data_IF_522325588999
#
_entry.id   IF_522325588999
#
_cell.length_a   1.000
_cell.length_b   1.000
_cell.length_c   1.000
_cell.angle_alpha   90.00
_cell.angle_beta   90.00
_cell.angle_gamma   90.00
#
_symmetry.space_group_name_H-M   'P 1'
#
loop_
_entity.id
_entity.type
_entity.pdbx_description
1 polymer ?
#
# COMPACT_ATOMS: atom_id res chain seq x y z
N UNK A 1 -11.63 21.73 0.78
CA UNK A 1 -11.66 21.18 -0.36
C UNK A 1 -10.20 21.74 -1.06
N UNK A 2 -9.46 20.59 -1.65
CA UNK A 2 -8.38 20.45 -2.56
C UNK A 2 -8.91 20.94 -3.60
N UNK A 3 -7.75 21.56 -4.34
CA UNK A 3 -7.60 21.40 -5.92
C UNK A 3 -7.26 20.24 -6.13
N UNK A 4 -8.01 19.74 -7.56
CA UNK A 4 -7.54 18.56 -8.57
C UNK A 4 -6.53 19.28 -9.63
N UNK A 5 -5.85 19.31 -9.17
CA UNK A 5 -4.67 19.38 -10.34
C UNK A 5 -5.03 18.33 -11.38
N UNK A 6 -5.02 19.33 -12.53
CA UNK A 6 -5.36 18.63 -13.72
C UNK A 6 -3.71 18.75 -14.57
N UNK A 7 -3.04 17.57 -14.86
CA UNK A 7 -1.72 17.46 -15.91
C UNK A 7 -2.20 17.27 -17.41
N UNK A 8 -1.89 17.73 -18.02
CA UNK A 8 -1.89 18.22 -19.71
C UNK A 8 -0.77 16.64 -19.98
N UNK A 9 -0.35 15.51 -19.93
CA UNK A 9 0.36 14.48 -20.35
C UNK A 9 0.66 14.21 -21.90
N UNK A 10 1.36 14.15 -22.38
CA UNK A 10 1.50 14.21 -23.87
C UNK A 10 2.36 13.03 -24.51
N UNK A 11 1.82 12.30 -24.99
CA UNK A 11 2.58 10.67 -25.41
C UNK A 11 2.73 10.50 -26.49
N UNK A 12 4.03 10.84 -27.15
CA UNK A 12 3.77 10.90 -28.31
C UNK A 12 3.80 9.03 -28.78
N UNK A 13 3.60 8.71 -30.21
CA UNK A 13 3.06 7.43 -30.56
C UNK A 13 4.54 7.22 -31.07
N UNK A 14 5.29 7.79 -31.88
CA UNK A 14 6.38 8.04 -32.05
C UNK A 14 7.59 8.72 -31.68
N UNK A 15 8.74 8.65 -31.73
CA UNK A 15 9.98 9.31 -31.19
C UNK A 15 9.65 10.41 -31.34
N UNK A 16 10.29 11.14 -30.01
CA UNK A 16 9.99 12.90 -30.26
C UNK A 16 10.52 13.41 -31.74
N UNK A 17 11.57 13.55 -32.18
CA UNK A 17 12.56 13.81 -33.10
C UNK A 17 11.66 13.45 -34.19
N UNK A 18 11.45 12.10 -34.51
CA UNK A 18 10.31 11.34 -35.89
C UNK A 18 8.82 12.41 -35.92
N UNK A 19 8.52 12.63 -34.92
CA UNK A 19 6.79 13.63 -34.37
C UNK A 19 7.54 15.30 -35.07
N UNK A 20 8.22 15.56 -34.78
CA UNK A 20 8.89 17.36 -34.99
C UNK A 20 9.32 17.26 -36.43
N UNK A 21 9.93 15.90 -37.40
CA UNK A 21 10.17 15.62 -38.58
C UNK A 21 8.74 16.12 -39.32
N UNK A 22 7.59 14.97 -39.09
CA UNK A 22 6.42 14.87 -39.80
C UNK A 22 6.00 16.06 -39.57
N UNK A 23 5.89 17.08 -38.60
CA UNK A 23 5.07 18.64 -38.15
C UNK A 23 6.01 19.24 -39.23
N UNK A 24 7.19 19.31 -39.27
CA UNK A 24 8.21 20.46 -40.11
C UNK A 24 7.78 19.78 -41.59
N UNK A 25 7.59 18.41 -42.09
CA UNK A 25 7.45 18.17 -43.11
C UNK A 25 5.74 18.90 -43.73
N UNK A 26 5.06 18.59 -42.67
CA UNK A 26 3.65 19.19 -42.96
C UNK A 26 3.43 20.43 -42.89
N UNK A 27 4.14 21.42 -42.35
CA UNK A 27 3.72 22.51 -42.79
C UNK A 27 4.92 23.17 -43.98
N UNK A 28 5.79 22.72 -44.16
CA UNK A 28 6.24 23.20 -45.80
C UNK A 28 5.24 22.66 -46.47
N UNK A 29 4.70 21.19 -46.65
CA UNK A 29 3.80 21.34 -47.61
C UNK A 29 2.60 22.07 -47.85
N UNK A 30 2.39 22.60 -46.10
CA UNK A 30 1.32 23.43 -46.31
C UNK A 30 1.10 25.04 -46.71
N UNK A 31 2.62 25.46 -46.61
CA UNK A 31 3.37 26.79 -47.22
C UNK A 31 3.55 26.79 -48.09
N UNK A 32 4.16 25.10 -49.19
CA UNK A 32 3.76 25.42 -50.59
C UNK A 32 2.78 25.51 -51.35
N UNK A 33 1.76 24.73 -50.48
CA UNK A 33 0.05 25.04 -51.40
C UNK A 33 -0.30 26.72 -51.23
N UNK A 34 0.02 27.40 -50.26
CA UNK A 34 -0.12 28.30 -50.15
C UNK A 34 0.55 29.92 -51.26
N UNK A 35 1.92 29.17 -51.68
CA UNK A 35 2.44 29.68 -52.84
C UNK A 35 1.95 29.66 -53.95
N UNK A 36 1.28 28.34 -54.38
CA UNK A 36 0.27 28.39 -55.93
C UNK A 36 -0.98 29.01 -55.78
N UNK A 37 -1.08 30.14 -56.91
CA UNK A 37 -1.90 31.26 -57.52
C UNK A 37 -3.29 30.18 -57.82
N UNK A 38 -3.60 30.32 -56.75
CA UNK A 38 -5.46 30.04 -56.47
C UNK A 38 -6.16 30.96 -56.67
N UNK A 39 -7.72 31.12 -57.14
CA UNK A 39 -8.54 31.92 -56.44
C UNK A 39 -8.94 32.22 -55.23
N UNK A 40 -8.79 33.09 -55.08
CA UNK A 40 -9.27 33.64 -53.46
C UNK A 40 -10.36 32.66 -52.76
N UNK A 41 -11.13 32.22 -53.09
CA UNK A 41 -12.75 31.67 -52.41
C UNK A 41 -11.99 30.18 -52.38
N UNK A 42 -11.58 29.51 -53.58
CA UNK A 42 -11.46 28.02 -53.43
C UNK A 42 -9.84 27.65 -52.35
N UNK A 43 -8.91 29.40 -52.65
CA UNK A 43 -7.71 28.84 -51.54
C UNK A 43 -8.16 28.67 -49.87
N UNK A 44 -9.10 29.61 -49.88
CA UNK A 44 -9.84 29.67 -48.16
C UNK A 44 -10.37 28.02 -47.16
N UNK A 45 -11.05 27.86 -48.70
CA UNK A 45 -12.00 26.50 -48.26
C UNK A 45 -10.44 25.24 -47.90
N UNK A 46 -9.88 25.17 -49.06
CA UNK A 46 -8.66 24.32 -49.53
C UNK A 46 -7.94 24.16 -47.93
N UNK A 47 -6.98 25.52 -47.57
CA UNK A 47 -6.39 25.74 -46.32
C UNK A 47 -7.04 25.90 -44.98
N UNK A 48 -8.27 25.74 -45.12
CA UNK A 48 -9.38 25.33 -43.97
C UNK A 48 -9.41 23.77 -43.71
N UNK A 49 -9.46 23.00 -44.86
CA UNK A 49 -9.49 21.52 -44.83
C UNK A 49 -8.18 21.22 -44.54
N UNK A 50 -6.86 21.85 -45.52
CA UNK A 50 -5.71 21.33 -44.46
C UNK A 50 -5.39 21.57 -42.85
N UNK A 51 -5.86 22.80 -42.82
CA UNK A 51 -5.74 23.06 -40.98
C UNK A 51 -6.34 22.35 -40.50
N UNK A 52 -7.55 21.78 -40.39
CA UNK A 52 -8.24 20.80 -40.06
C UNK A 52 -7.81 19.67 -39.79
N UNK A 53 -7.08 18.92 -41.02
CA UNK A 53 -6.39 17.90 -41.82
C UNK A 53 -5.12 17.73 -40.53
N UNK A 54 -4.14 18.42 -40.13
CA UNK A 54 -3.13 19.10 -39.83
C UNK A 54 -3.20 18.77 -38.45
N UNK A 55 -4.33 19.58 -37.60
CA UNK A 55 -4.79 19.25 -36.62
C UNK A 55 -4.91 17.90 -36.20
N UNK A 56 -5.96 17.64 -36.67
CA UNK A 56 -5.83 15.84 -36.43
C UNK A 56 -5.06 14.85 -36.58
N UNK A 57 -4.14 14.98 -37.70
CA UNK A 57 -2.88 14.08 -37.30
C UNK A 57 -1.98 14.40 -36.41
N UNK A 58 -1.77 15.87 -35.96
CA UNK A 58 -0.94 16.43 -34.40
C UNK A 58 -1.78 15.76 -33.80
N UNK A 59 -2.75 16.09 -33.48
CA UNK A 59 -3.94 15.16 -31.93
C UNK A 59 -3.61 13.45 -31.90
N UNK A 60 -3.65 13.07 -33.48
CA UNK A 60 -3.53 11.61 -33.25
C UNK A 60 -1.95 11.35 -32.96
N UNK A 61 -1.14 12.17 -33.95
CA UNK A 61 0.07 11.38 -33.06
C UNK A 61 0.89 11.92 -31.69
N UNK A 62 0.19 13.06 -31.04
CA UNK A 62 1.03 13.87 -29.87
C UNK A 62 -0.11 12.77 -28.60
N UNK A 63 -1.01 12.21 -28.86
CA UNK A 63 -2.34 11.73 -27.84
C UNK A 63 -2.16 12.52 -26.62
N UNK A 64 -2.98 13.65 -26.48
CA UNK A 64 -2.86 14.54 -25.84
C UNK A 64 -3.53 13.76 -24.46
N UNK A 65 -3.46 13.15 -23.27
CA UNK A 65 -3.52 12.66 -22.35
C UNK A 65 -4.38 13.19 -20.97
N UNK A 66 -5.61 13.32 -20.75
CA UNK A 66 -6.11 14.38 -19.42
C UNK A 66 -5.55 13.17 -18.18
N UNK A 67 -5.03 13.37 -17.49
CA UNK A 67 -4.23 12.82 -16.21
C UNK A 67 -4.82 13.55 -15.51
N UNK A 68 -5.70 12.82 -14.81
CA UNK A 68 -6.37 13.20 -13.36
C UNK A 68 -5.75 12.79 -12.37
N UNK A 69 -5.29 13.57 -11.81
CA UNK A 69 -3.77 12.80 -10.28
C UNK A 69 -5.30 13.35 -9.44
N UNK A 70 -6.27 12.16 -9.36
CA UNK A 70 -6.74 12.52 -7.72
C UNK A 70 -6.14 12.23 -6.93
N UNK A 71 -5.25 12.73 -5.96
CA UNK A 71 -4.64 12.44 -4.87
C UNK A 71 -5.68 11.61 -3.30
N UNK A 72 -5.94 10.42 -4.08
CA UNK A 72 -6.39 10.17 -2.81
C UNK A 72 -6.10 10.34 -1.08
N UNK A 73 -6.00 10.80 -0.38
CA UNK A 73 -5.11 11.02 0.78
C UNK A 73 -5.99 9.35 1.13
N UNK A 74 -5.27 8.34 0.98
CA UNK A 74 -5.46 6.95 1.97
C UNK A 74 -4.82 7.46 3.38
N UNK A 75 -5.98 7.26 4.14
CA UNK A 75 -4.90 7.18 5.34
C UNK A 75 -4.26 5.74 5.40
N UNK A 76 -2.87 6.16 6.20
CA UNK A 76 -1.74 5.01 6.43
C UNK A 76 -2.26 4.33 7.55
N UNK A 77 -2.36 2.78 7.35
CA UNK A 77 -3.08 2.01 7.84
C UNK A 77 -1.09 1.14 8.98
N UNK A 78 -1.87 0.70 10.25
CA UNK A 78 -1.30 0.14 10.99
C UNK A 78 -1.82 -1.33 11.54
N UNK A 79 -0.79 -2.70 11.13
CA UNK A 79 -1.28 -4.01 11.71
C UNK A 79 -0.81 -4.20 13.28
N UNK A 80 -1.84 -4.54 14.10
CA UNK A 80 -1.11 -5.68 14.82
C UNK A 80 -1.51 -7.01 15.18
N UNK A 81 -0.85 -7.63 14.86
CA UNK A 81 -0.44 -8.89 14.76
C UNK A 81 -0.61 -9.82 16.54
N UNK A 82 -1.65 -10.15 16.73
CA UNK A 82 -1.04 -11.19 18.08
C UNK A 82 -1.45 -12.06 18.32
N UNK A 83 -0.46 -13.11 18.90
CA UNK A 83 -0.42 -14.68 19.12
C UNK A 83 -1.60 -14.73 19.68
N UNK A 84 -2.58 -15.62 19.79
CA UNK A 84 -3.64 -16.05 20.13
C UNK A 84 -3.79 -17.95 20.61
N UNK A 85 -2.22 -18.73 20.32
CA UNK A 85 -2.23 -19.73 20.34
C UNK A 85 -2.38 -20.21 21.59
N UNK A 86 -2.25 -21.58 21.89
CA UNK A 86 -2.18 -22.24 23.46
C UNK A 86 -0.58 -22.04 23.83
N UNK A 87 -0.06 -21.54 23.28
CA UNK A 87 1.36 -21.11 24.65
C UNK A 87 1.57 -20.19 25.05
N UNK A 88 0.52 -18.94 24.49
CA UNK A 88 0.25 -17.56 25.33
C UNK A 88 -0.60 -18.17 26.74
N UNK A 89 -1.05 -19.47 27.14
CA UNK A 89 -2.02 -19.38 28.44
C UNK A 89 -0.52 -19.64 29.28
N UNK A 90 0.75 -20.08 29.01
CA UNK A 90 1.96 -20.24 29.69
C UNK A 90 2.31 -18.98 30.60
N UNK A 91 2.00 -19.24 32.06
CA UNK A 91 2.36 -18.83 33.03
C UNK A 91 3.88 -18.32 33.47
N UNK A 92 4.36 -17.50 32.42
CA UNK A 92 5.68 -17.20 32.57
C UNK A 92 6.08 -15.68 32.76
N UNK A 93 5.26 -14.61 32.52
CA UNK A 93 5.20 -13.79 31.99
C UNK A 93 5.53 -12.62 33.55
N UNK A 94 6.91 -11.89 33.36
CA UNK A 94 6.52 -11.47 34.73
C UNK A 94 6.35 -9.86 34.45
N UNK A 95 5.68 -10.14 35.64
CA UNK A 95 5.18 -8.55 36.08
C UNK A 95 6.38 -7.78 36.68
N UNK A 96 6.53 -6.59 35.94
CA UNK A 96 7.84 -5.61 36.76
C UNK A 96 7.35 -4.57 37.64
N UNK A 97 6.24 -4.55 38.09
CA UNK A 97 5.91 -3.68 39.00
C UNK A 97 4.90 -4.50 40.36
N UNK A 98 5.06 -5.41 40.32
CA UNK A 98 4.09 -6.18 41.19
C UNK A 98 5.15 -6.84 42.31
N UNK A 99 4.90 -6.72 43.62
CA UNK A 99 6.16 -6.84 44.72
C UNK A 99 5.40 -8.66 44.99
N UNK A 100 4.05 -9.17 44.75
CA UNK A 100 4.02 -10.34 44.89
C UNK A 100 4.48 -10.85 43.67
N UNK A 101 5.29 -11.29 43.03
CA UNK A 101 6.01 -12.32 41.81
C UNK A 101 4.54 -13.43 41.46
N UNK A 102 3.33 -12.46 40.75
CA UNK A 102 2.62 -13.19 40.55
C UNK A 102 2.97 -13.60 39.31
N UNK A 103 2.85 -14.62 38.50
CA UNK A 103 3.63 -14.99 37.14
C UNK A 103 2.04 -15.04 36.44
N UNK A 104 1.80 -14.04 35.28
CA UNK A 104 0.86 -13.73 34.71
C UNK A 104 1.09 -14.61 33.56
N UNK A 105 -0.34 -15.23 32.88
CA UNK A 105 0.02 -15.59 31.35
C UNK A 105 0.93 -14.98 30.59
N UNK A 106 1.29 -15.28 29.42
CA UNK A 106 1.98 -14.58 28.52
C UNK A 106 0.57 -13.50 27.84
N UNK A 107 -0.68 -14.07 27.34
CA UNK A 107 -1.75 -13.64 26.95
C UNK A 107 -1.99 -12.11 28.07
N UNK A 108 -2.36 -12.80 29.39
CA UNK A 108 -3.15 -11.91 30.21
C UNK A 108 -1.63 -10.25 30.02
N UNK A 109 -0.30 -10.59 29.84
CA UNK A 109 0.45 -9.75 29.91
C UNK A 109 0.21 -8.92 28.33
N UNK A 110 0.13 -9.43 27.33
CA UNK A 110 -0.23 -8.79 25.83
C UNK A 110 -1.39 -7.94 26.22
N UNK A 111 -2.24 -8.87 26.99
CA UNK A 111 -3.72 -7.91 26.76
C UNK A 111 -3.48 -6.56 28.44
N UNK A 112 -2.80 -7.10 28.72
CA UNK A 112 -2.88 -5.48 29.94
C UNK A 112 -1.75 -4.53 29.24
N UNK A 113 -1.04 -5.08 28.79
CA UNK A 113 0.06 -3.81 27.23
C UNK A 113 -0.62 -3.18 26.31
N UNK A 114 -1.46 -4.17 26.05
CA UNK A 114 -2.41 -3.49 25.23
C UNK A 114 -3.64 -2.35 25.44
N UNK A 115 -4.13 -2.58 26.59
CA UNK A 115 -4.94 -2.21 27.45
C UNK A 115 -4.14 -0.46 27.87
N UNK A 116 -3.11 -0.87 28.73
CA UNK A 116 -2.22 0.43 28.80
C UNK A 116 -2.21 1.34 27.79
N UNK A 117 -1.60 0.75 26.61
CA UNK A 117 -1.50 1.74 25.21
C UNK A 117 -2.94 2.01 24.90
N UNK A 118 -4.03 2.06 25.72
CA UNK A 118 -4.80 2.60 24.64
C UNK A 118 -5.21 3.89 24.43
N UNK A 119 -4.45 4.38 25.17
CA UNK A 119 -4.19 6.11 24.75
C UNK A 119 -3.18 6.49 23.41
N UNK A 120 -1.92 5.92 23.67
CA UNK A 120 -1.33 5.76 22.58
C UNK A 120 -2.08 5.20 21.15
N UNK A 121 -2.41 4.32 21.19
CA UNK A 121 -3.15 3.85 20.41
C UNK A 121 -4.66 4.76 19.60
N UNK A 122 -5.56 5.59 20.56
CA UNK A 122 -6.26 6.47 20.02
C UNK A 122 -5.59 7.43 19.53
N UNK A 123 -4.76 8.32 19.86
CA UNK A 123 -4.02 8.96 19.11
C UNK A 123 -3.48 8.74 17.84
N UNK A 124 -2.96 7.47 17.56
CA UNK A 124 -2.60 6.87 16.04
C UNK A 124 -3.60 6.48 15.41
N UNK A 125 -5.18 6.40 16.14
CA UNK A 125 -6.11 6.76 15.02
C UNK A 125 -6.70 7.82 14.61
N UNK A 126 -6.33 9.02 14.97
CA UNK A 126 -6.37 10.10 14.38
C UNK A 126 -5.74 10.21 13.41
N UNK A 127 -4.80 9.99 12.84
CA UNK A 127 -3.97 9.91 11.76
C UNK A 127 -4.21 9.12 10.48
N UNK A 128 -3.87 7.67 11.18
CA UNK A 128 -3.66 6.13 10.98
C UNK A 128 -5.07 5.44 11.22
N UNK A 129 -5.35 4.47 10.28
CA UNK A 129 -6.03 2.99 10.60
C UNK A 129 -5.61 2.09 10.99
N UNK A 130 -6.34 1.84 12.44
CA UNK A 130 -5.39 0.96 13.71
C UNK A 130 -5.88 -0.36 13.42
N UNK A 131 -5.37 -1.03 12.76
CA UNK A 131 -6.14 -2.70 12.51
C UNK A 131 -5.17 -3.89 13.65
N UNK A 132 -6.06 -4.69 14.21
CA UNK A 132 -5.51 -5.84 14.88
C UNK A 132 -5.94 -7.17 14.91
N UNK A 133 -5.61 -7.60 14.70
CA UNK A 133 -5.34 -9.01 14.40
C UNK A 133 -5.09 -10.33 14.99
N UNK A 134 -5.90 -11.27 15.30
CA UNK A 134 -5.55 -12.22 16.62
C UNK A 134 -4.38 -13.12 15.11
N UNK A 135 -3.60 -14.26 15.44
CA UNK A 135 -2.98 -15.46 14.89
C UNK A 135 -3.25 -16.82 16.00
N UNK A 136 -2.85 -17.68 14.61
CA UNK A 136 -2.55 -19.17 15.72
C UNK A 136 -2.61 -20.02 14.26
N UNK A 137 -3.63 -20.54 14.12
CA UNK A 137 -3.53 -21.16 12.86
C UNK A 137 -3.80 -20.82 11.95
N UNK A 138 -4.68 -19.45 11.61
CA UNK A 138 -5.47 -18.60 10.80
C UNK A 138 -5.17 -16.69 11.56
N UNK A 139 -5.19 -15.78 10.57
CA UNK A 139 -5.24 -14.49 10.92
C UNK A 139 -6.30 -14.65 11.05
N UNK A 140 -6.97 -13.84 12.22
CA UNK A 140 -8.63 -12.82 12.32
C UNK A 140 -8.78 -11.69 12.89
N UNK A 141 -9.56 -10.64 12.42
CA UNK A 141 -9.68 -9.84 13.00
C UNK A 141 -9.91 -9.44 14.25
N UNK A 142 -9.76 -8.59 15.20
CA UNK A 142 -10.00 -8.79 16.42
C UNK A 142 -10.30 -7.30 16.77
N UNK A 143 -11.37 -7.07 17.33
CA UNK A 143 -11.55 -5.81 18.16
C UNK A 143 -10.36 -5.05 19.12
N UNK A 144 -11.75 -4.74 20.83
CA UNK A 144 -10.37 -4.14 21.72
C UNK A 144 -10.33 -5.66 22.29
N UNK A 145 -11.03 -6.89 22.49
CA UNK A 145 -10.63 -7.99 22.84
C UNK A 145 -9.65 -8.53 22.32
N UNK A 146 -9.02 -9.33 22.87
CA UNK A 146 -8.21 -10.23 22.93
C UNK A 146 -7.98 -11.36 23.65
N UNK A 147 -8.82 -12.85 23.34
CA UNK A 147 -8.19 -13.85 23.89
C UNK A 147 -7.30 -14.56 23.26
N UNK A 148 -6.89 -15.61 24.26
CA UNK A 148 -6.26 -16.91 23.46
C UNK A 148 -7.34 -17.56 22.89
N UNK A 149 -6.64 -18.73 22.10
CA UNK A 149 -7.64 -19.99 22.30
C UNK A 149 -6.86 -20.85 22.67
N UNK A 150 -7.34 -21.80 23.55
CA UNK A 150 -6.81 -22.84 24.24
C UNK A 150 -6.47 -24.01 23.38
N UNK A 151 -7.86 -24.10 22.34
CA UNK A 151 -7.90 -25.10 21.46
C UNK A 151 -7.06 -25.06 20.54
N UNK A 152 -6.51 -23.56 20.15
CA UNK A 152 -5.56 -23.65 18.82
C UNK A 152 -3.86 -23.79 19.28
N UNK A 153 -3.63 -25.37 18.67
CA UNK A 153 -2.33 -25.98 19.30
C UNK A 153 -1.29 -25.29 18.21
N UNK A 154 -1.45 -24.52 16.75
CA UNK A 154 -0.86 -23.76 15.84
C UNK A 154 -0.73 -22.62 15.79
N UNK A 155 1.03 -22.18 16.29
CA UNK A 155 1.35 -20.84 15.91
C UNK A 155 1.97 -20.50 14.56
N UNK A 156 1.80 -19.99 13.67
CA UNK A 156 2.57 -19.79 12.21
C UNK A 156 2.61 -18.15 12.17
N UNK A 157 3.85 -17.81 12.74
CA UNK A 157 4.13 -16.14 12.29
C UNK A 157 3.93 -16.06 10.85
N UNK A 158 4.95 -17.02 10.33
CA UNK A 158 5.11 -16.57 8.66
C UNK A 158 4.14 -16.56 7.79
N UNK A 159 2.92 -17.48 7.99
CA UNK A 159 1.64 -17.52 7.36
C UNK A 159 0.81 -16.46 7.40
N UNK A 160 0.35 -16.00 9.10
CA UNK A 160 0.05 -14.83 9.40
C UNK A 160 0.22 -13.49 8.14
N UNK A 161 1.71 -13.32 8.44
CA UNK A 161 2.38 -12.24 7.79
C UNK A 161 2.51 -12.08 6.09
N UNK A 162 2.38 -13.27 5.61
CA UNK A 162 2.18 -13.99 4.25
C UNK A 162 0.45 -13.34 3.99
N UNK A 163 -0.59 -13.60 4.95
CA UNK A 163 -1.94 -13.86 4.56
C UNK A 163 -2.06 -12.53 4.99
N UNK A 164 -1.34 -11.25 5.89
CA UNK A 164 -1.63 -9.94 5.78
C UNK A 164 -0.85 -9.23 5.09
N UNK A 165 0.08 -10.00 4.11
CA UNK A 165 0.97 -9.35 2.92
C UNK A 165 -0.07 -9.34 1.80
N UNK A 166 -0.97 -10.38 1.39
CA UNK A 166 -1.66 -10.50 0.56
C UNK A 166 -3.22 -9.72 0.49
N UNK A 167 -3.27 -9.32 1.67
CA UNK A 167 -4.55 -8.54 1.62
C UNK A 167 -3.98 -7.22 2.40
N UNK A 168 -2.95 -6.54 2.27
CA UNK A 168 -2.21 -5.35 2.32
C UNK A 168 -2.51 -4.55 1.15
N UNK A 169 -3.30 -3.28 1.36
CA UNK A 169 -3.27 -2.46 0.55
C UNK A 169 -1.68 -1.38 0.70
N UNK A 170 -1.65 -0.32 -0.15
CA UNK A 170 -0.67 0.25 -0.68
C UNK A 170 -0.79 1.30 0.59
N UNK A 171 -1.54 1.37 1.46
CA UNK A 171 -1.39 2.16 2.58
C UNK A 171 -0.97 1.91 4.04
N UNK A 172 -0.35 -0.14 3.67
CA UNK A 172 0.24 -0.43 5.06
C UNK A 172 1.37 0.16 5.08
N UNK A 173 1.50 0.97 6.24
CA UNK A 173 3.21 1.18 6.98
C UNK A 173 3.81 0.48 8.11
N UNK A 174 2.87 -0.12 8.76
CA UNK A 174 3.96 -0.80 9.82
C UNK A 174 3.03 -1.90 10.47
N UNK A 175 4.02 -2.87 10.52
CA UNK A 175 2.87 -4.64 11.42
C UNK A 175 3.88 -4.54 12.63
N UNK A 176 2.81 -4.77 13.64
CA UNK A 176 3.43 -5.06 14.66
C UNK A 176 3.23 -6.63 15.34
N UNK A 177 4.40 -7.26 15.00
CA UNK A 177 3.76 -8.75 15.79
C UNK A 177 4.25 -9.00 16.71
N UNK A 178 3.31 -9.45 18.06
CA UNK A 178 3.71 -9.85 19.23
C UNK A 178 3.31 -11.03 19.65
N UNK A 179 4.13 -11.92 19.67
CA UNK A 179 4.10 -13.30 20.38
C UNK A 179 5.38 -13.80 21.05
N UNK A 180 5.20 -15.06 21.26
CA UNK A 180 6.35 -15.83 22.36
C UNK A 180 7.46 -16.44 21.30
N UNK A 181 7.32 -16.28 20.33
CA UNK A 181 8.65 -16.07 18.75
C UNK A 181 8.81 -17.99 18.90
N UNK A 182 7.94 -18.52 19.20
CA UNK A 182 7.74 -19.64 18.66
C UNK A 182 6.71 -19.96 17.34
N UNK A 183 7.41 -20.77 16.49
CA UNK A 183 6.97 -21.31 15.26
C UNK A 183 7.13 -23.03 15.67
N UNK A 184 5.78 -23.74 16.08
CA UNK A 184 5.63 -24.94 15.90
C UNK A 184 5.36 -25.80 14.73
N UNK A 185 5.06 -24.89 13.39
CA UNK A 185 4.95 -26.05 12.31
C UNK A 185 5.71 -25.84 11.26
N UNK A 186 6.23 -26.34 10.21
CA UNK A 186 6.65 -26.35 8.82
C UNK A 186 5.88 -24.88 8.41
N UNK A 187 5.94 -23.81 8.18
CA UNK A 187 5.54 -22.39 7.71
C UNK A 187 5.44 -22.77 6.00
N UNK A 188 4.34 -22.97 4.97
CA UNK A 188 4.56 -22.15 4.01
C UNK A 188 5.56 -21.47 3.55
N UNK A 189 5.09 -19.76 4.21
CA UNK A 189 5.70 -19.24 4.20
C UNK A 189 7.08 -18.94 5.50
N UNK A 190 8.40 -18.52 4.66
CA UNK A 190 9.14 -18.18 5.85
C UNK A 190 8.67 -17.08 6.51
N UNK A 191 8.66 -16.62 8.12
CA UNK A 191 8.79 -15.31 8.06
C UNK A 191 9.60 -14.07 7.64
N UNK A 192 10.62 -14.54 7.69
CA UNK A 192 11.36 -13.64 7.15
C UNK A 192 11.30 -13.21 5.50
N UNK A 193 11.25 -14.05 4.84
CA UNK A 193 10.34 -14.20 3.06
C UNK A 193 8.75 -13.20 3.34
N UNK A 194 8.02 -13.31 4.21
CA UNK A 194 6.62 -13.06 4.29
C UNK A 194 7.00 -11.37 4.60
N UNK A 195 7.80 -11.31 5.62
CA UNK A 195 8.35 -9.58 6.00
C UNK A 195 9.15 -9.15 4.92
N UNK A 196 9.91 -9.56 4.47
CA UNK A 196 10.53 -9.39 3.30
C UNK A 196 9.65 -8.86 1.93
N UNK A 197 8.49 -9.02 1.57
CA UNK A 197 7.30 -8.83 0.80
C UNK A 197 6.63 -7.76 1.05
N UNK A 198 6.49 -7.44 2.62
CA UNK A 198 5.64 -6.52 3.21
C UNK A 198 6.68 -5.10 3.22
N UNK A 199 7.73 -5.60 3.73
CA UNK A 199 9.02 -4.18 3.35
C UNK A 199 9.05 -3.77 1.94
N UNK A 200 9.24 -5.03 1.04
CA UNK A 200 8.68 -4.51 -0.93
C UNK A 200 7.29 -3.77 -1.11
N UNK A 201 6.50 -3.88 -0.36
CA UNK A 201 5.16 -3.13 -0.18
C UNK A 201 5.17 -1.85 0.13
N UNK A 202 6.18 -1.51 1.25
CA UNK A 202 6.25 -0.03 1.74
C UNK A 202 6.02 -0.48 3.20
N UNK A 203 5.60 -1.25 3.76
CA UNK A 203 5.34 -1.61 5.37
C UNK A 203 6.69 -2.26 6.31
N UNK A 204 6.65 -1.94 7.14
CA UNK A 204 7.72 -2.37 7.90
C UNK A 204 7.33 -3.28 9.21
N UNK A 205 8.47 -4.51 9.60
CA UNK A 205 7.74 -5.41 10.56
C UNK A 205 8.59 -5.20 11.51
N UNK A 206 7.94 -5.32 12.91
CA UNK A 206 8.31 -5.26 14.31
C UNK A 206 7.87 -6.02 14.63
N UNK A 207 9.31 -6.58 15.99
CA UNK A 207 8.50 -7.44 16.20
C UNK A 207 8.41 -7.64 17.87
N UNK A 208 7.55 -7.95 18.92
CA UNK A 208 7.28 -8.24 20.45
C UNK A 208 7.56 -9.19 20.82
N UNK A 209 8.67 -9.56 21.40
CA UNK A 209 8.42 -10.94 22.17
C UNK A 209 7.96 -11.00 23.73
N UNK A 210 6.89 -11.83 23.77
CA UNK A 210 6.24 -12.35 25.54
C UNK A 210 6.89 -13.51 26.14
N UNK A 211 7.37 -13.60 27.27
CA UNK A 211 7.74 -15.10 28.09
C UNK A 211 8.84 -14.54 28.67
N UNK A 212 9.36 -15.46 29.13
CA UNK A 212 10.51 -15.22 30.00
C UNK A 212 11.99 -15.51 28.84
N UNK A 213 12.98 -15.22 28.58
CA UNK A 213 13.93 -15.93 28.05
C UNK A 213 15.01 -16.69 28.28
N UNK A 214 14.09 -17.72 29.67
CA UNK A 214 14.67 -18.13 29.97
C UNK A 214 13.71 -19.52 29.62
N UNK A 215 14.88 -20.43 29.85
CA UNK A 215 13.66 -22.12 29.28
C UNK A 215 13.56 -22.62 30.35
#
# INVERSE_FOLDING_TARGET
MMPLAFHLAVRPVLALPLSIVLAAAFAALLAWTLWRRLPARRRRTLLALRIAAAAAILMLLFRPEMVWQGRRSVRGQVAFLLDASRSMTIRDAAQRESPARESLSRADAVHHAFLAAAGARAELAVRLVVRSYAFGSHLRPIGNNFAPDPADGRTDPGEALAELADRASDSLLAVVLVGDGTANRESRSSPTDAAARLRAAGARVHTLAVGSPEP
#
